data_IF_289419142211
#
_entry.id   IF_289419142211
#
_cell.length_a   1.000
_cell.length_b   1.000
_cell.length_c   1.000
_cell.angle_alpha   90.00
_cell.angle_beta   90.00
_cell.angle_gamma   90.00
#
_symmetry.space_group_name_H-M   'P 1'
#
loop_
_entity.id
_entity.type
_entity.pdbx_description
1 polymer ?
#
# COMPACT_ATOMS: atom_id res chain seq x y z
N UNK A 1 -4.63 -13.41 23.59
CA UNK A 1 -5.40 -14.40 22.13
C UNK A 1 -7.38 -14.47 22.42
N UNK A 2 -7.58 -14.96 23.89
CA UNK A 2 -8.83 -14.79 23.90
C UNK A 2 -9.78 -13.94 23.90
N UNK A 3 -9.82 -12.81 23.88
CA UNK A 3 -10.56 -12.16 23.84
C UNK A 3 -10.75 -11.27 22.40
N UNK A 4 -9.63 -11.42 21.59
CA UNK A 4 -9.67 -11.33 19.94
C UNK A 4 -10.60 -12.31 19.30
N UNK A 5 -11.11 -13.51 19.44
CA UNK A 5 -11.87 -15.01 19.31
C UNK A 5 -12.71 -14.05 19.78
N UNK A 6 -13.57 -13.75 20.87
CA UNK A 6 -14.74 -13.16 21.22
C UNK A 6 -15.09 -11.94 20.62
N UNK A 7 -14.09 -11.17 20.36
CA UNK A 7 -14.47 -9.61 19.78
C UNK A 7 -14.64 -10.16 17.65
N UNK A 8 -14.32 -11.02 17.26
CA UNK A 8 -14.89 -11.23 16.05
C UNK A 8 -15.41 -12.55 15.69
N UNK A 9 -15.18 -13.39 16.87
CA UNK A 9 -15.52 -14.51 16.34
C UNK A 9 -14.39 -15.46 15.61
N UNK A 10 -14.41 -16.86 15.37
CA UNK A 10 -13.69 -17.69 14.28
C UNK A 10 -13.96 -17.10 12.99
N UNK A 11 -13.34 -16.55 12.49
CA UNK A 11 -14.13 -15.66 11.10
C UNK A 11 -13.18 -16.52 9.82
N UNK A 12 -14.02 -17.88 9.15
CA UNK A 12 -13.33 -18.32 8.23
C UNK A 12 -13.35 -17.17 7.21
N UNK A 13 -12.45 -17.57 5.99
CA UNK A 13 -11.59 -16.73 5.25
C UNK A 13 -12.69 -16.21 4.02
N UNK A 14 -13.84 -16.58 3.99
CA UNK A 14 -15.49 -16.21 3.12
C UNK A 14 -15.83 -15.35 3.96
N UNK A 15 -15.90 -15.02 5.07
CA UNK A 15 -16.51 -14.38 6.24
C UNK A 15 -15.67 -12.78 6.16
N UNK A 16 -14.51 -13.15 5.81
CA UNK A 16 -13.54 -12.22 5.96
C UNK A 16 -13.88 -11.03 4.23
N UNK A 17 -14.11 -11.74 3.51
CA UNK A 17 -14.48 -11.52 2.29
C UNK A 17 -15.85 -10.59 1.62
N UNK A 18 -16.91 -11.24 3.03
CA UNK A 18 -18.27 -10.41 3.01
C UNK A 18 -18.33 -8.95 4.26
N UNK A 19 -17.62 -9.20 5.09
CA UNK A 19 -17.69 -8.19 6.75
C UNK A 19 -17.55 -6.61 5.80
N UNK A 20 -18.44 -5.79 6.05
CA UNK A 20 -18.32 -4.54 5.83
C UNK A 20 -17.33 -3.30 6.20
N UNK A 21 -16.69 -2.81 5.46
CA UNK A 21 -15.75 -2.03 5.82
C UNK A 21 -15.92 -1.47 7.05
N UNK A 22 -17.43 -1.15 7.44
CA UNK A 22 -17.68 -0.02 8.59
C UNK A 22 -17.51 -0.92 9.93
N UNK A 23 -18.45 -2.28 9.79
CA UNK A 23 -18.31 -3.38 10.96
C UNK A 23 -16.53 -3.77 11.21
N UNK A 24 -15.64 -3.79 10.14
CA UNK A 24 -14.01 -3.88 10.29
C UNK A 24 -13.39 -2.87 10.96
N UNK A 25 -13.97 -1.79 10.39
CA UNK A 25 -13.37 -0.54 11.39
C UNK A 25 -13.76 -0.53 12.78
N UNK A 26 -15.30 -0.54 13.17
CA UNK A 26 -15.70 -0.62 14.50
C UNK A 26 -14.86 -1.66 15.62
N UNK A 27 -14.76 -2.77 14.94
CA UNK A 27 -14.08 -4.00 15.35
C UNK A 27 -12.64 -3.64 15.70
N UNK A 28 -11.67 -3.17 14.53
CA UNK A 28 -10.18 -3.11 14.89
C UNK A 28 -10.22 -1.39 16.21
N UNK A 29 -11.21 -0.63 16.09
CA UNK A 29 -11.35 0.15 17.37
C UNK A 29 -11.33 -0.23 18.26
N UNK A 30 -12.09 -0.88 18.97
CA UNK A 30 -12.60 -1.85 19.88
C UNK A 30 -11.40 -2.52 20.39
N UNK A 31 -10.53 -3.14 19.54
CA UNK A 31 -9.54 -4.37 19.80
C UNK A 31 -8.31 -2.90 20.40
N UNK A 32 -8.29 -1.98 19.52
CA UNK A 32 -6.88 -0.74 19.73
C UNK A 32 -7.60 -0.07 21.53
N UNK A 33 -8.37 -0.29 21.35
CA UNK A 33 -8.31 0.31 23.20
C UNK A 33 -9.00 -0.30 23.99
N UNK A 34 -8.82 -1.73 23.51
CA UNK A 34 -8.96 -2.99 24.86
C UNK A 34 -7.40 -3.32 25.08
N UNK A 35 -6.68 -3.26 24.15
CA UNK A 35 -4.90 -3.20 24.51
C UNK A 35 -3.90 -2.20 24.83
N UNK A 36 -4.94 -1.09 24.19
CA UNK A 36 -3.91 0.17 24.53
C UNK A 36 -3.05 0.30 25.38
N UNK A 37 -2.86 0.00 26.28
CA UNK A 37 -1.55 -0.46 27.43
C UNK A 37 -0.48 -1.52 27.17
N UNK A 38 -0.91 -2.65 27.00
CA UNK A 38 -0.46 -3.82 26.66
C UNK A 38 0.17 -3.96 24.87
N UNK A 39 -0.54 -2.83 24.15
CA UNK A 39 0.46 -2.85 22.67
C UNK A 39 1.74 -2.43 22.71
N UNK A 40 2.87 -2.49 22.65
CA UNK A 40 4.17 -2.01 22.01
C UNK A 40 3.71 -1.31 20.79
N UNK A 41 3.82 0.29 20.79
CA UNK A 41 3.52 0.88 20.23
C UNK A 41 4.63 0.61 18.54
N UNK A 42 5.51 -0.22 18.73
CA UNK A 42 6.32 -0.76 17.80
C UNK A 42 5.67 -1.90 16.64
N UNK A 43 5.71 -3.05 17.99
CA UNK A 43 4.91 -3.76 17.77
C UNK A 43 3.52 -3.75 17.32
N UNK A 44 2.62 -2.84 17.23
CA UNK A 44 1.37 -2.39 16.45
C UNK A 44 1.84 -1.59 15.24
N UNK A 45 2.73 -0.82 14.93
CA UNK A 45 3.35 -0.57 13.65
C UNK A 45 4.08 -1.55 12.67
N UNK A 46 4.49 -2.44 13.02
CA UNK A 46 4.44 -3.84 12.28
C UNK A 46 3.77 -4.32 12.19
N UNK A 47 2.87 -4.71 12.84
CA UNK A 47 1.24 -5.43 12.60
C UNK A 47 0.76 -4.66 11.26
N UNK A 48 0.43 -3.09 11.38
CA UNK A 48 -0.17 -2.02 10.65
C UNK A 48 0.60 -2.18 9.44
N UNK A 49 1.89 -2.35 9.14
CA UNK A 49 2.83 -2.31 8.20
C UNK A 49 2.30 -4.25 7.96
N UNK A 50 2.30 -4.93 8.66
CA UNK A 50 1.82 -6.73 7.92
C UNK A 50 0.15 -6.65 7.58
N UNK A 51 -0.66 -5.41 7.78
CA UNK A 51 -1.56 -4.69 6.81
C UNK A 51 -1.05 -4.89 4.91
N UNK A 52 -0.23 -5.19 4.83
CA UNK A 52 0.57 -5.37 3.50
C UNK A 52 -0.38 -6.09 2.72
N UNK A 53 -0.97 -5.33 1.57
CA UNK A 53 -1.13 -5.74 0.60
C UNK A 53 -0.68 -6.62 -0.14
N UNK A 54 -1.55 -7.49 -0.77
CA UNK A 54 -0.83 -9.12 -1.02
C UNK A 54 0.02 -8.69 -2.37
N UNK A 55 1.19 -9.82 -2.41
CA UNK A 55 1.98 -9.69 -2.76
C UNK A 55 2.99 -9.84 -3.85
N UNK A 56 1.85 -9.47 -4.64
CA UNK A 56 1.76 -9.42 -6.58
C UNK A 56 1.41 -8.08 -6.92
N UNK A 57 0.70 -7.18 -6.33
CA UNK A 57 0.04 -6.01 -6.84
C UNK A 57 1.37 -4.65 -7.62
N UNK A 58 1.03 -4.55 -8.94
CA UNK A 58 1.95 -3.65 -9.20
C UNK A 58 1.90 -1.99 -8.91
N UNK A 59 2.59 -1.45 -9.22
CA UNK A 59 2.45 0.27 -8.32
C UNK A 59 0.80 0.56 -9.24
N UNK A 60 0.55 0.36 -10.77
CA UNK A 60 -0.77 0.28 -11.24
C UNK A 60 -2.02 0.01 -10.81
N UNK A 61 -1.33 -1.55 -10.17
CA UNK A 61 -3.23 -1.70 -9.36
C UNK A 61 -3.26 -0.85 -8.34
N UNK A 62 -2.62 -0.34 -6.99
CA UNK A 62 -2.46 -0.11 -6.13
C UNK A 62 -2.39 1.64 -6.44
N UNK A 63 -2.35 2.05 -7.43
CA UNK A 63 -2.78 3.79 -8.05
C UNK A 63 -4.44 3.35 -7.87
N UNK A 64 -5.07 1.93 -8.64
CA UNK A 64 -6.25 2.31 -9.40
C UNK A 64 -6.78 2.21 -7.89
N UNK A 65 -6.92 0.85 -7.08
CA UNK A 65 -7.09 0.63 -5.32
C UNK A 65 -7.48 2.23 -5.03
N UNK A 66 -6.51 3.01 -5.00
CA UNK A 66 -6.19 4.44 -3.89
C UNK A 66 -7.04 5.40 -4.78
N UNK A 67 -6.95 5.21 -5.79
CA UNK A 67 -7.95 6.24 -6.57
C UNK A 67 -9.83 6.19 -6.62
N UNK A 68 -9.67 4.46 -6.00
CA UNK A 68 -11.56 4.07 -6.07
C UNK A 68 -11.97 4.14 -4.42
N UNK A 69 -11.11 3.96 -3.41
CA UNK A 69 -11.17 4.27 -2.22
C UNK A 69 -11.11 5.75 -1.79
N UNK A 70 -10.38 6.87 -2.23
CA UNK A 70 -10.49 8.16 -2.33
C UNK A 70 -11.69 8.78 -3.29
N UNK A 71 -12.14 7.91 -3.90
CA UNK A 71 -13.76 8.33 -5.15
C UNK A 71 -14.60 8.55 -4.20
N UNK A 72 -14.96 7.29 -3.09
CA UNK A 72 -15.64 6.91 -2.04
C UNK A 72 -15.75 7.94 -0.53
N UNK A 73 -14.73 8.89 -0.62
CA UNK A 73 -14.65 9.68 0.39
C UNK A 73 -14.68 11.34 0.32
N UNK A 74 -15.43 11.85 0.84
CA UNK A 74 -15.84 13.47 0.71
C UNK A 74 -14.52 14.41 1.39
N UNK A 75 -13.29 14.07 0.66
CA UNK A 75 -12.08 15.04 0.74
C UNK A 75 -12.02 16.68 0.72
N UNK A 76 -13.43 17.17 0.63
CA UNK A 76 -13.92 18.42 0.68
C UNK A 76 -13.52 19.34 1.40
N UNK A 77 -13.10 20.93 1.77
CA UNK A 77 -13.02 21.48 3.02
C UNK A 77 -13.35 22.89 2.50
N UNK A 78 -14.19 23.50 3.21
CA UNK A 78 -14.66 24.78 2.82
C UNK A 78 -13.52 25.56 3.35
N UNK A 79 -12.92 26.52 2.49
CA UNK A 79 -11.90 27.80 2.81
C UNK A 79 -12.52 28.93 3.11
N UNK A 80 -11.76 29.87 4.10
CA UNK A 80 -12.56 31.13 4.64
C UNK A 80 -12.74 31.82 3.46
N UNK A 81 -11.83 31.26 1.70
CA UNK A 81 -12.15 32.30 1.05
C UNK A 81 -13.80 31.57 0.00
N UNK A 82 -14.59 31.28 0.92
CA UNK A 82 -15.72 30.35 0.11
C UNK A 82 -16.03 29.15 -1.35
N UNK A 83 -14.52 28.77 -1.26
CA UNK A 83 -14.17 27.68 -2.35
C UNK A 83 -14.18 26.12 -1.49
N UNK A 84 -14.63 25.50 -2.03
CA UNK A 84 -14.47 24.08 -1.79
C UNK A 84 -13.09 23.52 -2.15
N UNK A 85 -12.46 23.11 -1.31
CA UNK A 85 -10.87 23.16 -1.56
C UNK A 85 -10.81 21.33 -1.48
N UNK A 86 -10.44 20.51 -2.90
CA UNK A 86 -10.09 19.13 -2.11
C UNK A 86 -8.73 18.98 -1.55
N UNK A 87 -8.83 18.62 -0.81
CA UNK A 87 -7.46 18.05 0.00
C UNK A 87 -7.28 16.23 -0.49
N UNK A 88 -7.78 16.06 -1.50
CA UNK A 88 -7.80 14.52 -1.82
C UNK A 88 -6.33 14.29 -2.50
N UNK A 89 -5.65 15.45 -3.29
CA UNK A 89 -4.47 15.32 -4.00
C UNK A 89 -3.31 15.11 -3.21
N UNK A 90 -3.33 15.83 -1.55
CA UNK A 90 -2.29 15.69 -0.89
C UNK A 90 -2.12 14.37 -0.04
N UNK A 91 -3.56 14.15 -0.06
CA UNK A 91 -3.78 12.79 0.65
C UNK A 91 -3.48 11.49 -0.07
N UNK A 92 -3.89 11.61 -1.59
CA UNK A 92 -3.24 10.33 -2.56
C UNK A 92 -2.16 10.88 -2.44
N UNK A 93 -1.14 11.90 -2.50
CA UNK A 93 0.50 11.85 -2.46
C UNK A 93 1.21 11.18 -1.34
N UNK A 94 0.26 11.44 -0.21
CA UNK A 94 0.72 10.54 0.96
C UNK A 94 0.60 9.56 1.67
N UNK A 95 -0.26 8.98 0.91
CA UNK A 95 -0.97 7.50 0.84
C UNK A 95 -0.20 6.88 0.29
N UNK A 96 0.07 7.23 -1.25
CA UNK A 96 0.86 6.87 -2.15
C UNK A 96 2.18 6.27 -1.95
N UNK A 97 2.84 7.10 -1.39
CA UNK A 97 4.44 7.59 -1.18
C UNK A 97 4.71 6.14 0.25
N UNK A 98 3.75 6.74 0.85
CA UNK A 98 3.85 5.52 2.19
C UNK A 98 3.63 4.23 1.88
N UNK A 99 2.48 3.70 0.71
CA UNK A 99 2.34 2.28 0.24
C UNK A 99 3.07 1.53 -0.31
N UNK A 100 3.99 2.54 -1.32
CA UNK A 100 4.98 1.69 -2.13
C UNK A 100 5.91 0.84 -1.09
N UNK A 101 5.93 -0.31 -1.61
CA UNK A 101 6.51 -1.28 -0.78
C UNK A 101 8.16 -1.56 -1.40
N UNK A 102 8.44 -1.01 -2.54
CA UNK A 102 9.90 -0.82 -3.03
C UNK A 102 10.43 0.37 -2.41
N UNK A 103 11.45 -0.26 -1.54
CA UNK A 103 12.53 1.29 -0.72
C UNK A 103 13.09 1.69 -1.58
N UNK A 104 13.16 1.47 -3.07
CA UNK A 104 14.24 1.72 -3.96
C UNK A 104 13.58 3.03 -4.66
N UNK A 105 12.44 2.28 -5.35
CA UNK A 105 11.57 3.23 -6.20
C UNK A 105 10.99 4.51 -5.14
N UNK A 106 10.31 4.10 -3.71
CA UNK A 106 10.03 4.93 -2.96
C UNK A 106 11.31 6.33 -2.71
N UNK A 107 12.22 5.90 -2.51
CA UNK A 107 13.28 6.47 -2.58
C UNK A 107 13.80 7.47 -3.51
N UNK A 108 13.55 7.22 -4.45
CA UNK A 108 13.52 7.97 -5.94
C UNK A 108 12.60 9.09 -5.98
N UNK A 109 11.36 8.80 -5.55
CA UNK A 109 10.17 9.90 -5.35
C UNK A 109 10.40 10.80 -4.34
N UNK A 110 10.97 10.61 -3.13
CA UNK A 110 11.32 11.42 -2.03
C UNK A 110 12.50 12.49 -2.65
N UNK A 111 13.21 12.15 -3.01
CA UNK A 111 14.27 12.55 -3.22
C UNK A 111 14.48 13.21 -4.92
N UNK A 112 12.64 13.41 -5.95
CA UNK A 112 11.95 13.76 -6.60
C UNK A 112 11.56 15.43 -5.99
N UNK A 113 11.61 16.28 -7.07
CA UNK A 113 11.34 17.63 -7.11
C UNK A 113 9.46 17.91 -7.62
N UNK A 114 9.37 16.21 -7.84
CA UNK A 114 7.50 16.24 -8.53
C UNK A 114 6.50 16.78 -7.15
N UNK A 115 5.41 17.46 -7.40
CA UNK A 115 4.49 17.90 -6.54
C UNK A 115 3.09 17.77 -7.46
N UNK A 116 2.78 17.20 -8.62
CA UNK A 116 1.81 16.86 -8.55
C UNK A 116 1.44 15.14 -8.64
N UNK A 117 0.61 14.80 -8.42
CA UNK A 117 0.63 13.32 -8.24
C UNK A 117 0.27 12.03 -9.29
N UNK A 118 -0.03 13.08 -10.69
CA UNK A 118 -0.09 11.83 -11.65
C UNK A 118 1.53 11.55 -11.61
N UNK A 119 2.20 12.99 -12.10
CA UNK A 119 3.88 13.09 -12.43
C UNK A 119 4.38 12.10 -11.28
N UNK A 120 3.77 11.88 -9.80
CA UNK A 120 4.71 11.05 -9.12
C UNK A 120 4.48 9.44 -9.34
N UNK A 121 2.94 9.33 -9.70
CA UNK A 121 2.47 7.94 -10.14
C UNK A 121 3.77 7.62 -11.74
N UNK A 122 3.55 8.79 -12.65
CA UNK A 122 4.36 7.94 -14.03
C UNK A 122 5.45 7.76 -13.72
N UNK A 123 6.24 8.33 -12.64
CA UNK A 123 7.67 8.37 -12.58
C UNK A 123 7.69 6.83 -11.90
N UNK A 124 6.72 6.55 -10.75
CA UNK A 124 6.66 5.39 -9.70
C UNK A 124 6.72 3.94 -10.76
N UNK A 125 5.81 4.10 -12.04
CA UNK A 125 5.49 2.74 -12.95
C UNK A 125 6.60 2.96 -13.81
N UNK A 126 7.50 3.83 -14.59
CA UNK A 126 8.76 4.17 -15.13
C UNK A 126 10.18 3.28 -14.15
N UNK A 127 9.70 3.64 -12.98
CA UNK A 127 10.91 3.21 -12.30
C UNK A 127 10.62 1.60 -12.21
N UNK A 128 9.37 1.24 -11.59
CA UNK A 128 8.88 -0.53 -11.71
C UNK A 128 8.90 -1.24 -12.83
N UNK A 129 8.88 -0.15 -14.35
CA UNK A 129 9.00 -1.45 -15.44
C UNK A 129 10.35 -1.36 -16.04
N UNK A 130 11.34 -0.42 -15.38
CA UNK A 130 12.70 -0.14 -15.16
C UNK A 130 13.54 -1.39 -14.96
N UNK A 131 12.90 -1.73 -13.99
CA UNK A 131 13.69 -2.67 -12.44
C UNK A 131 12.67 -4.31 -12.88
N UNK A 132 11.98 -4.03 -13.67
CA UNK A 132 11.67 -5.84 -14.10
C UNK A 132 12.29 -6.04 -15.43
N UNK A 133 12.87 -5.01 -16.42
CA UNK A 133 13.43 -5.27 -17.40
C UNK A 133 14.75 -5.57 -16.75
N UNK A 134 15.62 -5.25 -16.11
CA UNK A 134 16.83 -5.13 -15.55
C UNK A 134 16.76 -7.11 -14.85
N UNK A 135 15.96 -7.30 -14.35
CA UNK A 135 15.40 -8.43 -14.10
C UNK A 135 15.56 -9.86 -14.75
N UNK A 136 14.73 -9.25 -15.95
CA UNK A 136 14.91 -10.16 -17.38
C UNK A 136 16.12 -10.22 -17.95
N UNK A 137 16.61 -9.52 -18.36
CA UNK A 137 18.16 -9.27 -18.67
C UNK A 137 19.33 -10.05 -17.84
N UNK A 138 19.16 -9.83 -16.74
CA UNK A 138 19.75 -10.76 -15.92
C UNK A 138 19.95 -12.40 -15.80
N UNK A 139 18.22 -12.63 -15.83
CA UNK A 139 18.04 -13.82 -15.79
C UNK A 139 18.05 -14.71 -16.89
N UNK A 140 18.33 -13.76 -18.57
CA UNK A 140 18.48 -14.33 -19.80
C UNK A 140 19.83 -15.02 -19.98
N UNK A 141 20.78 -13.79 -18.87
CA UNK A 141 22.39 -14.21 -19.51
C UNK A 141 22.76 -15.47 -18.16
N UNK A 142 22.18 -15.65 -17.49
CA UNK A 142 22.81 -16.61 -16.38
C UNK A 142 21.85 -17.78 -17.09
N UNK A 143 21.00 -17.93 -17.49
CA UNK A 143 20.87 -19.42 -18.45
C UNK A 143 21.26 -19.33 -19.99
N UNK A 144 22.10 -18.28 -20.31
CA UNK A 144 22.80 -19.18 -21.80
C UNK A 144 23.71 -19.12 -21.40
N UNK A 145 25.15 -18.72 -19.96
CA UNK A 145 25.98 -19.27 -19.71
C UNK A 145 26.01 -20.70 -18.79
N UNK A 146 24.79 -21.43 -18.36
CA UNK A 146 24.80 -22.75 -18.45
C UNK A 146 24.55 -23.83 -18.89
N UNK A 147 24.36 -23.23 -20.55
CA UNK A 147 24.20 -23.91 -21.44
C UNK A 147 25.07 -24.03 -22.15
N UNK A 148 26.22 -23.38 -22.14
CA UNK A 148 27.61 -23.10 -22.80
C UNK A 148 28.41 -24.09 -22.09
N UNK A 149 28.56 -24.11 -21.03
CA UNK A 149 29.09 -24.74 -19.72
C UNK A 149 28.91 -26.62 -19.76
N UNK A 150 27.66 -26.82 -20.50
CA UNK A 150 27.04 -28.48 -20.58
C UNK A 150 27.13 -28.66 -21.86
N UNK A 151 28.17 -28.08 -22.59
CA UNK A 151 28.51 -28.11 -23.99
C UNK A 151 29.89 -28.95 -24.52
N UNK A 152 30.86 -28.46 -23.37
CA UNK A 152 32.01 -28.76 -23.20
C UNK A 152 32.29 -29.78 -22.28
#
# INVERSE_FOLDING_TARGET
MQKVNEIFGFLSPKQLTTLDNKTLREKASTLRNLYRDDLDKDELSVEIESFKYTVDSSISDYVADLRRDISECEFSVACECSKNVSVADIFLRAQFIRGIKDSWIKEQILQSELTDFNDIVDKAIALETSKINCRELSKSNTTALEQQNRKA
#
